data_IF_016352193752
#
_entry.id   IF_016352193752
#
_cell.length_a   1.000
_cell.length_b   1.000
_cell.length_c   1.000
_cell.angle_alpha   90.00
_cell.angle_beta   90.00
_cell.angle_gamma   90.00
#
_symmetry.space_group_name_H-M   'P 1'
#
loop_
_entity.id
_entity.type
_entity.pdbx_description
1 polymer ?
#
# COMPACT_ATOMS: atom_id res chain seq x y z
N UNK A 1 -19.59 28.14 5.27
CA UNK A 1 -18.67 29.13 4.36
C UNK A 1 -18.17 28.86 3.20
N UNK A 2 -19.63 28.89 1.80
CA UNK A 2 -19.43 28.55 0.79
C UNK A 2 -17.72 29.59 0.04
N UNK A 3 -17.64 28.73 -0.69
CA UNK A 3 -16.60 29.23 -1.86
C UNK A 3 -16.41 28.69 -2.96
N UNK A 4 -18.06 28.66 -3.64
CA UNK A 4 -17.57 28.68 -5.09
C UNK A 4 -17.85 30.64 -5.30
N UNK A 5 -17.29 30.81 -5.76
CA UNK A 5 -17.15 31.65 -6.82
C UNK A 5 -17.62 31.85 -8.39
N UNK A 6 -18.52 32.29 -8.92
CA UNK A 6 -18.96 31.78 -10.13
C UNK A 6 -17.72 33.08 -10.96
N UNK A 7 -16.89 32.78 -11.49
CA UNK A 7 -16.15 33.44 -13.20
C UNK A 7 -16.93 33.78 -13.71
N UNK A 8 -17.51 35.47 -14.20
CA UNK A 8 -18.16 35.88 -15.03
C UNK A 8 -17.29 36.29 -15.95
N UNK A 9 -17.91 35.24 -17.67
CA UNK A 9 -17.52 35.51 -18.47
C UNK A 9 -17.36 37.31 -19.17
N UNK A 10 -15.96 37.90 -19.20
CA UNK A 10 -15.73 39.12 -20.34
C UNK A 10 -15.02 38.38 -21.12
N UNK A 11 -15.84 38.59 -22.44
CA UNK A 11 -15.19 38.87 -23.72
C UNK A 11 -14.75 39.87 -24.07
N UNK A 12 -13.43 39.51 -24.47
CA UNK A 12 -12.90 40.39 -25.82
C UNK A 12 -12.83 39.75 -27.19
N UNK A 13 -13.92 39.55 -27.85
CA UNK A 13 -13.35 39.49 -29.57
C UNK A 13 -12.09 39.82 -30.00
N UNK A 14 -11.44 38.99 -30.35
CA UNK A 14 -10.66 38.68 -31.21
C UNK A 14 -10.36 38.14 -32.56
N UNK A 15 -10.89 39.12 -33.56
CA UNK A 15 -10.83 39.14 -34.96
C UNK A 15 -9.67 39.28 -35.31
N UNK A 16 -8.99 38.19 -35.77
CA UNK A 16 -7.89 37.31 -36.52
C UNK A 16 -8.18 37.74 -37.91
N UNK A 17 -7.41 38.58 -37.90
CA UNK A 17 -6.83 39.08 -40.07
C UNK A 17 -5.87 37.73 -40.58
N UNK A 18 -6.29 36.91 -40.87
CA UNK A 18 -5.59 36.76 -42.23
C UNK A 18 -5.01 37.71 -43.39
N UNK A 19 -3.38 37.30 -43.36
CA UNK A 19 -2.45 38.10 -44.13
C UNK A 19 -1.65 37.27 -45.23
N UNK A 20 -2.43 37.12 -46.29
CA UNK A 20 -1.30 36.29 -46.81
C UNK A 20 -0.11 36.73 -48.09
N UNK A 21 0.60 36.64 -48.01
CA UNK A 21 1.71 36.81 -48.70
C UNK A 21 2.33 36.06 -49.73
N UNK A 22 2.49 36.23 -51.46
CA UNK A 22 2.72 35.54 -52.40
C UNK A 22 3.75 35.92 -52.82
N UNK A 23 4.87 35.73 -53.40
CA UNK A 23 5.84 36.39 -54.86
C UNK A 23 7.05 35.21 -54.97
N UNK A 24 7.01 34.42 -55.53
CA UNK A 24 7.14 34.52 -57.25
C UNK A 24 8.59 34.69 -57.51
N UNK A 25 9.66 33.68 -58.32
CA UNK A 25 9.56 32.90 -59.45
C UNK A 25 10.97 31.90 -59.49
N UNK A 26 11.36 31.06 -59.86
CA UNK A 26 10.87 30.97 -61.15
C UNK A 26 11.65 29.52 -62.19
N UNK A 27 11.05 29.33 -62.98
CA UNK A 27 11.01 28.01 -64.19
C UNK A 27 12.18 27.50 -64.45
N UNK A 28 11.94 26.12 -64.76
CA UNK A 28 12.69 25.49 -66.18
C UNK A 28 11.76 24.03 -66.78
N UNK A 29 11.49 24.08 -67.53
CA UNK A 29 10.67 22.57 -68.24
C UNK A 29 11.68 21.36 -69.24
N UNK A 30 11.97 20.44 -68.56
CA UNK A 30 12.33 19.33 -70.35
C UNK A 30 11.57 18.20 -70.43
N UNK A 31 11.11 18.10 -71.69
CA UNK A 31 10.14 16.95 -71.75
C UNK A 31 11.40 15.74 -72.02
N UNK A 32 10.68 14.49 -71.76
CA UNK A 32 11.35 13.58 -72.41
C UNK A 32 11.74 11.97 -71.76
N UNK A 33 10.39 11.13 -71.60
CA UNK A 33 10.89 9.58 -71.01
C UNK A 33 11.27 9.18 -69.99
N UNK A 34 10.41 7.85 -70.06
CA UNK A 34 10.21 6.88 -68.72
C UNK A 34 9.67 6.56 -67.21
N UNK A 35 8.26 6.37 -66.96
CA UNK A 35 8.42 5.16 -66.06
C UNK A 35 7.93 5.96 -64.06
N UNK A 36 7.16 6.43 -64.01
CA UNK A 36 6.28 5.27 -63.25
C UNK A 36 4.89 5.98 -62.42
N UNK A 37 4.23 5.36 -62.77
CA UNK A 37 2.59 5.55 -62.18
C UNK A 37 2.80 5.33 -60.92
N UNK A 38 2.53 6.24 -59.68
CA UNK A 38 1.92 6.13 -58.61
C UNK A 38 1.00 7.44 -58.25
N UNK A 39 -0.15 7.15 -58.12
CA UNK A 39 -0.93 7.91 -56.90
C UNK A 39 -0.70 9.80 -56.41
N UNK A 40 -2.06 10.09 -56.78
CA UNK A 40 -2.79 11.10 -55.85
C UNK A 40 -3.16 10.77 -54.88
N UNK A 41 -2.32 10.65 -53.84
CA UNK A 41 -2.66 10.65 -52.24
C UNK A 41 -1.60 10.92 -51.35
N UNK A 42 -1.30 12.33 -51.28
CA UNK A 42 -0.35 12.58 -50.01
C UNK A 42 -0.75 14.27 -49.65
N UNK A 43 -1.36 14.16 -48.44
CA UNK A 43 -1.59 14.83 -47.54
C UNK A 43 -2.46 15.84 -47.40
N UNK A 44 -3.78 15.12 -46.59
CA UNK A 44 -4.63 15.33 -46.13
C UNK A 44 -5.26 14.22 -44.78
N UNK A 45 -4.28 14.22 -44.03
CA UNK A 45 -5.02 13.91 -42.42
C UNK A 45 -4.01 13.57 -41.58
N UNK A 46 -4.71 13.87 -40.13
CA UNK A 46 -3.64 14.00 -39.03
C UNK A 46 -3.26 15.68 -38.47
N UNK A 47 -4.41 16.23 -38.48
CA UNK A 47 -4.98 17.12 -37.04
C UNK A 47 -5.46 16.40 -36.48
N UNK A 48 -5.34 15.48 -35.46
CA UNK A 48 -5.56 14.75 -34.35
C UNK A 48 -4.97 14.54 -33.01
N UNK A 49 -5.17 15.11 -31.83
CA UNK A 49 -6.45 14.68 -30.79
C UNK A 49 -6.65 15.53 -30.41
N UNK A 50 -7.58 16.31 -29.97
CA UNK A 50 -8.47 16.34 -29.10
C UNK A 50 -8.72 15.11 -27.74
N UNK A 51 -7.93 14.83 -26.75
CA UNK A 51 -8.05 13.87 -26.27
C UNK A 51 -9.71 13.87 -25.46
N UNK A 52 -10.84 12.80 -25.72
CA UNK A 52 -11.83 12.96 -25.24
C UNK A 52 -12.01 12.29 -23.97
N UNK A 53 -12.77 12.31 -23.34
CA UNK A 53 -12.63 11.70 -22.10
C UNK A 53 -13.17 10.98 -22.52
N UNK A 54 -11.66 9.88 -21.60
CA UNK A 54 -11.80 8.44 -21.64
C UNK A 54 -11.53 7.71 -20.52
N UNK A 55 -12.26 6.53 -20.94
CA UNK A 55 -11.73 5.15 -20.10
C UNK A 55 -10.92 4.04 -20.42
N UNK A 56 -9.70 3.54 -20.42
CA UNK A 56 -9.21 2.57 -20.76
C UNK A 56 -8.79 1.01 -19.51
N UNK A 57 -8.84 0.08 -19.37
CA UNK A 57 -8.27 -0.80 -18.57
C UNK A 57 -8.51 -2.00 -18.85
N UNK A 58 -7.84 -3.16 -18.00
CA UNK A 58 -7.78 -4.15 -18.54
C UNK A 58 -6.53 -5.15 -17.38
N UNK A 59 -6.02 -6.31 -17.61
CA UNK A 59 -5.17 -7.04 -16.67
C UNK A 59 -3.63 -6.62 -18.00
N UNK A 60 -2.56 -6.54 -17.07
CA UNK A 60 -0.82 -6.42 -17.25
C UNK A 60 -0.44 -7.40 -16.41
N UNK A 61 0.48 -8.46 -16.72
CA UNK A 61 1.30 -9.35 -15.73
C UNK A 61 0.75 -9.69 -14.19
N UNK A 62 -0.91 -10.28 -14.42
CA UNK A 62 -1.73 -10.29 -13.70
C UNK A 62 -2.28 -9.32 -13.01
N UNK A 63 -1.74 -7.96 -12.64
CA UNK A 63 -2.84 -7.16 -12.46
C UNK A 63 -3.78 -6.18 -13.06
N UNK A 64 -4.46 -5.84 -12.39
CA UNK A 64 -5.75 -4.93 -13.25
C UNK A 64 -5.21 -3.77 -13.37
N UNK A 65 -5.17 -2.65 -14.56
CA UNK A 65 -5.15 -1.03 -14.93
C UNK A 65 -6.11 -0.79 -14.74
N UNK A 66 -6.32 0.83 -14.83
CA UNK A 66 -7.17 1.87 -15.65
C UNK A 66 -6.67 2.83 -15.75
N UNK A 67 -7.01 3.97 -16.43
CA UNK A 67 -6.83 5.36 -16.79
C UNK A 67 -7.56 5.53 -17.17
N UNK A 68 -7.72 6.41 -16.56
CA UNK A 68 -9.45 7.61 -16.84
C UNK A 68 -8.97 8.77 -17.29
N UNK A 69 -9.33 9.57 -18.26
CA UNK A 69 -8.66 11.57 -17.90
C UNK A 69 -10.58 11.64 -18.35
N UNK A 70 -10.94 13.38 -18.17
CA UNK A 70 -12.19 14.30 -18.46
C UNK A 70 -11.66 14.91 -19.68
N UNK A 71 -12.65 15.42 -19.71
CA UNK A 71 -12.74 15.98 -21.47
C UNK A 71 -11.82 17.78 -21.37
N UNK A 72 -10.42 17.37 -21.43
CA UNK A 72 -9.45 18.49 -21.16
C UNK A 72 -8.25 18.44 -22.02
N UNK A 73 -7.30 19.53 -22.01
CA UNK A 73 -6.17 19.32 -23.21
C UNK A 73 -4.60 19.15 -22.08
N UNK A 74 -4.15 18.26 -23.19
CA UNK A 74 -2.62 18.31 -23.00
C UNK A 74 -2.37 17.10 -23.41
N UNK A 75 -1.44 16.61 -22.51
CA UNK A 75 -1.06 14.64 -22.34
C UNK A 75 -0.50 14.47 -21.34
N UNK A 76 -0.67 12.94 -21.57
CA UNK A 76 -0.73 12.14 -20.06
C UNK A 76 -0.09 10.63 -21.17
N UNK A 77 0.78 10.44 -20.61
CA UNK A 77 2.03 9.35 -21.16
C UNK A 77 1.51 8.23 -19.55
N UNK A 78 0.57 7.02 -19.87
CA UNK A 78 0.96 5.88 -18.60
C UNK A 78 1.09 4.90 -19.63
N UNK A 79 2.41 4.25 -18.99
CA UNK A 79 2.59 2.81 -19.48
C UNK A 79 2.30 1.65 -18.21
N UNK A 80 2.35 0.85 -18.73
CA UNK A 80 2.57 -0.66 -17.84
C UNK A 80 4.03 -1.09 -17.87
N UNK A 81 4.55 -1.36 -16.65
CA UNK A 81 5.77 -1.77 -17.00
C UNK A 81 5.28 -3.56 -15.98
N UNK A 82 6.56 -4.08 -15.88
CA UNK A 82 6.64 -5.42 -15.63
C UNK A 82 5.78 -5.40 -14.23
N UNK A 83 5.10 -6.72 -14.08
CA UNK A 83 4.34 -7.03 -12.75
C UNK A 83 3.53 -6.22 -12.52
N UNK A 84 3.47 -5.70 -10.92
CA UNK A 84 2.69 -4.40 -10.84
C UNK A 84 2.80 -3.34 -10.70
N UNK A 85 4.04 -2.85 -11.61
CA UNK A 85 5.13 -1.15 -12.11
C UNK A 85 4.32 -1.04 -13.15
N UNK A 86 3.59 0.52 -13.08
CA UNK A 86 3.18 1.77 -14.05
C UNK A 86 4.26 2.52 -13.53
N UNK A 87 4.09 3.90 -14.71
CA UNK A 87 4.38 4.79 -15.02
C UNK A 87 3.46 5.76 -15.36
N UNK A 88 3.58 7.04 -15.02
CA UNK A 88 2.57 8.28 -15.79
C UNK A 88 3.50 9.35 -15.65
N UNK A 89 3.51 10.06 -17.04
CA UNK A 89 4.07 11.40 -17.18
C UNK A 89 3.37 12.26 -17.68
N UNK A 90 2.91 13.35 -17.38
CA UNK A 90 1.93 14.04 -17.53
C UNK A 90 2.28 15.65 -17.72
N UNK A 91 1.42 16.26 -18.83
CA UNK A 91 1.22 18.00 -18.57
C UNK A 91 -0.38 17.86 -19.51
N UNK A 92 -0.61 18.25 -18.17
CA UNK A 92 -2.11 17.85 -18.35
C UNK A 92 -2.94 19.20 -17.51
N UNK A 93 -4.38 19.53 -17.94
CA UNK A 93 -5.11 20.84 -18.00
C UNK A 93 -6.24 20.02 -17.45
N UNK A 94 -6.80 19.21 -16.60
CA UNK A 94 -7.89 18.39 -16.44
C UNK A 94 -7.71 17.73 -15.22
N UNK A 95 -8.33 16.62 -15.23
CA UNK A 95 -8.19 16.00 -14.40
C UNK A 95 -8.21 14.04 -14.82
N UNK A 96 -7.13 13.39 -14.31
CA UNK A 96 -6.77 12.05 -14.82
C UNK A 96 -6.71 11.25 -13.53
N UNK A 97 -7.20 9.73 -13.39
CA UNK A 97 -7.16 8.58 -12.58
C UNK A 97 -6.60 7.45 -13.60
N UNK A 98 -5.46 7.29 -12.57
CA UNK A 98 -4.69 5.89 -13.21
C UNK A 98 -3.81 4.76 -12.58
N UNK A 99 -3.56 3.70 -12.49
CA UNK A 99 -2.90 2.77 -11.95
C UNK A 99 -3.56 1.57 -11.81
N UNK A 100 -2.33 0.50 -11.39
CA UNK A 100 -2.36 -0.94 -11.27
C UNK A 100 -2.85 -1.52 -9.86
N UNK A 101 -3.58 -2.62 -9.58
CA UNK A 101 -4.08 -3.26 -8.87
C UNK A 101 -4.77 -4.57 -9.25
N UNK A 102 -6.06 -4.23 -8.81
CA UNK A 102 -6.30 -5.78 -8.74
C UNK A 102 -8.00 -5.33 -9.36
N UNK A 103 -8.81 -6.25 -9.96
CA UNK A 103 -9.99 -6.43 -10.69
C UNK A 103 -11.24 -6.21 -9.47
N UNK A 104 -11.11 -6.86 -8.56
CA UNK A 104 -11.67 -6.78 -7.05
C UNK A 104 -10.79 -6.38 -5.88
N UNK A 105 -11.62 -5.75 -5.29
CA UNK A 105 -11.22 -5.00 -3.62
C UNK A 105 -11.30 -6.32 -2.85
N UNK A 106 -10.46 -5.91 -1.71
CA UNK A 106 -10.42 -6.58 -0.46
C UNK A 106 -10.05 -6.19 0.50
N UNK A 107 -11.26 -6.46 1.66
CA UNK A 107 -10.52 -5.72 3.05
C UNK A 107 -9.79 -5.98 3.48
N UNK A 108 -8.93 -7.56 3.63
CA UNK A 108 -7.91 -8.25 4.52
C UNK A 108 -6.76 -7.85 3.47
N UNK A 109 -6.84 -7.50 2.34
CA UNK A 109 -5.12 -7.13 1.55
C UNK A 109 -4.73 -6.40 2.15
N UNK A 110 -3.24 -6.81 2.52
CA UNK A 110 -1.81 -6.12 2.54
C UNK A 110 -1.66 -5.58 1.13
N UNK A 111 -1.56 -4.15 1.08
CA UNK A 111 -1.09 -3.63 -0.38
C UNK A 111 0.46 -3.47 -0.14
N UNK A 112 1.27 -4.35 -0.55
CA UNK A 112 2.84 -3.82 -0.81
C UNK A 112 2.70 -2.87 -1.62
N UNK A 113 3.89 -1.62 -1.85
CA UNK A 113 4.01 -0.81 -2.81
C UNK A 113 5.76 -0.56 -2.47
N UNK A 114 5.95 0.82 -4.03
CA UNK A 114 6.97 1.13 -3.72
C UNK A 114 7.05 2.21 -4.71
N UNK A 115 7.31 3.34 -4.15
CA UNK A 115 7.21 4.52 -5.07
C UNK A 115 8.06 5.30 -5.33
N UNK A 116 9.04 4.55 -6.57
CA UNK A 116 10.37 5.18 -7.13
C UNK A 116 10.51 6.73 -7.65
N UNK A 117 9.78 7.35 -8.55
CA UNK A 117 9.36 8.54 -8.63
C UNK A 117 7.64 9.24 -8.12
N UNK A 118 8.08 10.15 -7.49
CA UNK A 118 6.61 11.02 -7.30
C UNK A 118 7.25 12.41 -7.67
N UNK A 119 7.15 13.35 -8.57
CA UNK A 119 7.38 14.33 -8.48
C UNK A 119 5.80 15.03 -9.53
N UNK A 120 5.35 16.37 -8.54
CA UNK A 120 3.55 16.70 -8.81
C UNK A 120 3.43 18.09 -8.46
N UNK A 121 3.16 18.98 -9.69
CA UNK A 121 3.34 20.39 -9.47
C UNK A 121 2.00 20.54 -9.00
N UNK A 122 1.03 19.83 -9.32
CA UNK A 122 -0.63 20.39 -9.53
C UNK A 122 -0.79 20.13 -7.90
N UNK A 123 -2.73 19.40 -7.97
CA UNK A 123 -3.37 19.32 -7.40
C UNK A 123 -3.83 17.44 -7.41
N UNK A 124 -3.88 16.75 -6.70
CA UNK A 124 -3.72 15.10 -6.59
C UNK A 124 -2.85 14.19 -5.81
N UNK A 125 -3.81 12.98 -5.39
CA UNK A 125 -3.13 12.12 -4.82
C UNK A 125 -2.52 10.80 -5.33
N UNK A 126 -1.82 10.30 -4.79
CA UNK A 126 -1.36 8.78 -4.69
C UNK A 126 -1.30 8.17 -3.25
N UNK A 127 -1.90 7.28 -3.54
CA UNK A 127 -2.38 6.13 -2.40
C UNK A 127 -3.28 4.99 -3.35
N UNK A 128 -3.92 4.30 -2.27
CA UNK A 128 -4.48 2.92 -2.37
C UNK A 128 -5.96 3.86 -2.36
N UNK A 129 -6.97 2.94 -3.49
CA UNK A 129 -8.14 3.74 -4.21
C UNK A 129 -9.26 2.62 -4.30
N UNK A 130 -10.50 2.89 -4.47
CA UNK A 130 -11.15 1.66 -4.84
C UNK A 130 -12.94 2.53 -4.42
N UNK A 131 -13.31 1.39 -5.25
CA UNK A 131 -15.46 1.53 -4.86
C UNK A 131 -15.51 0.58 -3.80
N UNK A 132 -16.57 0.74 -2.72
CA UNK A 132 -17.48 -0.79 -2.41
C UNK A 132 -18.64 -0.42 -3.24
N UNK A 133 -19.79 -1.17 -3.01
CA UNK A 133 -21.68 -1.10 -3.16
C UNK A 133 -22.24 -1.37 -2.02
N UNK A 134 -23.17 -1.19 -1.89
CA UNK A 134 -24.23 -1.50 -0.91
C UNK A 134 -23.61 -0.77 0.71
N UNK A 135 -23.17 -0.10 0.82
CA UNK A 135 -23.41 0.88 0.11
C UNK A 135 -22.47 1.66 -1.25
N UNK A 136 -22.75 2.47 -1.42
CA UNK A 136 -21.62 3.04 -2.88
C UNK A 136 -20.63 4.03 -1.83
N UNK A 137 -19.55 3.47 -1.92
CA UNK A 137 -18.78 4.35 -1.25
C UNK A 137 -17.06 4.22 -1.76
N UNK A 138 -16.52 5.27 -2.28
CA UNK A 138 -15.15 5.63 -3.19
C UNK A 138 -14.39 6.20 -1.87
N UNK A 139 -13.44 5.02 -2.24
CA UNK A 139 -12.30 5.14 -0.82
C UNK A 139 -11.08 5.45 -1.25
N UNK A 140 -10.32 6.23 -0.45
CA UNK A 140 -8.75 6.45 -0.42
C UNK A 140 -8.03 6.15 0.74
N UNK A 141 -6.87 5.91 0.54
CA UNK A 141 -5.69 5.70 1.43
C UNK A 141 -4.47 6.73 0.93
N UNK A 142 -4.43 8.06 1.17
CA UNK A 142 -3.30 8.71 0.80
C UNK A 142 -2.22 8.68 1.36
N UNK A 143 -1.65 8.29 0.78
CA UNK A 143 0.11 8.07 0.95
C UNK A 143 1.30 9.35 0.77
N UNK A 144 0.81 10.02 -0.41
CA UNK A 144 1.74 11.38 -1.18
C UNK A 144 0.80 12.21 -1.73
N UNK A 145 0.71 13.43 -2.25
CA UNK A 145 0.04 14.29 -2.91
C UNK A 145 0.77 15.12 -3.46
N UNK A 146 0.43 16.15 -4.49
CA UNK A 146 0.53 17.24 -5.12
C UNK A 146 1.42 18.05 -4.36
N UNK A 147 1.16 19.44 -4.20
CA UNK A 147 1.28 20.78 -3.52
C UNK A 147 0.79 20.92 -2.28
N UNK A 148 -0.91 20.28 -2.18
CA UNK A 148 -1.05 20.73 -1.11
C UNK A 148 -1.69 18.88 -0.15
N UNK A 149 -1.82 19.17 0.77
CA UNK A 149 -2.06 17.89 1.62
C UNK A 149 -3.41 17.70 1.58
N UNK A 150 -3.96 15.80 1.36
CA UNK A 150 -5.57 16.39 1.04
C UNK A 150 -6.29 16.33 2.61
N UNK A 151 -7.20 17.36 2.59
CA UNK A 151 -7.95 17.49 3.44
C UNK A 151 -9.30 17.86 3.44
N UNK A 152 -9.90 16.54 2.27
CA UNK A 152 -11.41 16.74 2.24
C UNK A 152 -12.64 16.65 2.67
N UNK A 153 -13.35 17.54 2.96
CA UNK A 153 -14.45 17.26 3.41
C UNK A 153 -14.35 17.30 5.06
N UNK A 154 -15.35 16.65 5.74
CA UNK A 154 -15.07 16.41 7.24
C UNK A 154 -14.73 15.71 7.96
N UNK A 155 -13.49 16.12 9.11
CA UNK A 155 -12.84 15.49 9.81
C UNK A 155 -13.55 14.21 10.73
N UNK A 156 -13.04 13.37 11.15
CA UNK A 156 -13.83 12.22 11.69
C UNK A 156 -13.35 12.01 12.70
N UNK A 157 -11.90 12.07 12.77
CA UNK A 157 -10.96 11.79 13.75
C UNK A 157 -9.33 11.06 12.89
N UNK A 158 -9.22 10.07 13.29
CA UNK A 158 -7.74 9.57 13.26
C UNK A 158 -7.81 7.58 12.97
N UNK A 159 -6.71 6.91 12.24
CA UNK A 159 -6.44 5.64 12.51
C UNK A 159 -4.70 5.79 12.30
N UNK A 160 -4.00 5.01 13.13
CA UNK A 160 -2.22 4.41 12.91
C UNK A 160 -2.62 3.39 12.30
N UNK A 161 -1.63 3.04 11.22
CA UNK A 161 -1.46 1.90 10.71
C UNK A 161 -0.06 2.11 10.11
N UNK A 162 0.59 0.86 10.12
CA UNK A 162 2.06 0.62 9.24
C UNK A 162 3.30 2.11 9.85
N UNK A 163 3.12 2.46 10.53
CA UNK A 163 3.87 3.49 11.39
C UNK A 163 3.44 4.48 11.20
N UNK A 164 2.63 5.22 10.85
CA UNK A 164 1.91 6.21 10.66
C UNK A 164 0.50 6.90 11.69
N UNK A 165 0.27 8.15 11.50
CA UNK A 165 -1.04 8.42 11.13
C UNK A 165 -1.95 8.99 10.25
N UNK A 166 -2.60 8.80 10.07
CA UNK A 166 -4.04 9.03 8.99
C UNK A 166 -4.78 10.06 9.93
N UNK A 167 -5.33 11.03 8.86
CA UNK A 167 -6.51 12.09 9.61
C UNK A 167 -7.95 11.22 8.64
N UNK A 168 -9.09 10.59 9.43
CA UNK A 168 -10.04 10.32 8.01
C UNK A 168 -11.15 11.89 8.40
N UNK A 169 -11.31 11.29 7.02
CA UNK A 169 -12.45 12.61 6.55
C UNK A 169 -13.34 11.58 5.59
N UNK A 170 -14.88 12.46 5.25
CA UNK A 170 -16.03 12.10 4.39
C UNK A 170 -16.31 13.31 3.83
N UNK A 171 -16.93 12.72 2.73
CA UNK A 171 -18.04 13.81 1.95
C UNK A 171 -18.63 13.47 1.24
N UNK A 172 -20.03 14.42 0.42
CA UNK A 172 -20.55 13.60 -0.44
C UNK A 172 -20.83 13.86 -1.61
N UNK A 173 -20.66 13.59 -2.67
CA UNK A 173 -20.54 13.65 -3.73
C UNK A 173 -22.27 13.22 -4.11
N UNK A 174 -22.41 14.78 -4.93
CA UNK A 174 -23.99 14.65 -5.36
C UNK A 174 -24.26 15.05 -6.81
N UNK A 175 -24.71 14.30 -7.49
CA UNK A 175 -25.24 13.90 -8.70
C UNK A 175 -23.74 13.76 -9.51
N UNK A 176 -23.18 12.93 -9.13
CA UNK A 176 -21.38 12.87 -9.84
C UNK A 176 -21.15 11.48 -10.79
N UNK A 177 -19.92 11.58 -11.28
CA UNK A 177 -19.73 10.35 -12.11
C UNK A 177 -19.19 9.51 -10.88
N UNK A 178 -19.51 7.86 -11.81
CA UNK A 178 -19.17 6.69 -10.48
C UNK A 178 -19.00 5.61 -11.16
N UNK A 179 -18.71 4.49 -10.53
CA UNK A 179 -18.81 3.21 -11.46
C UNK A 179 -20.03 2.63 -11.82
N UNK A 180 -20.85 3.28 -11.55
CA UNK A 180 -22.62 3.00 -11.80
C UNK A 180 -23.44 4.36 -12.30
N UNK A 181 -22.46 4.71 -13.44
CA UNK A 181 -22.79 6.05 -13.87
C UNK A 181 -22.78 7.33 -13.05
N UNK A 182 -24.07 8.14 -12.96
CA UNK A 182 -24.25 9.24 -12.30
C UNK A 182 -25.37 9.10 -10.88
N UNK A 183 -24.61 9.51 -9.62
CA UNK A 183 -25.26 9.16 -8.43
C UNK A 183 -24.78 9.62 -7.55
N UNK A 184 -25.49 10.12 -6.51
CA UNK A 184 -25.23 9.81 -5.15
C UNK A 184 -24.37 9.20 -4.46
N UNK A 185 -22.91 9.57 -3.82
CA UNK A 185 -22.23 8.88 -3.00
C UNK A 185 -21.57 9.35 -1.71
N UNK A 186 -21.11 8.37 -0.98
CA UNK A 186 -19.95 8.88 0.05
C UNK A 186 -18.58 8.68 -0.79
N UNK A 187 -17.85 9.78 -0.39
CA UNK A 187 -16.23 9.15 0.06
C UNK A 187 -15.80 9.21 1.02
N UNK A 188 -14.57 8.14 1.33
CA UNK A 188 -14.05 8.62 3.06
C UNK A 188 -12.72 8.12 2.29
N UNK A 189 -11.69 8.87 3.02
CA UNK A 189 -10.27 9.12 3.15
C UNK A 189 -9.73 8.49 4.53
N UNK A 190 -8.38 8.20 4.64
CA UNK A 190 -7.31 7.82 5.15
C UNK A 190 -6.21 8.93 4.72
N UNK A 191 -5.94 9.93 5.04
CA UNK A 191 -4.50 10.96 4.44
C UNK A 191 -3.49 10.65 5.28
N UNK A 192 -2.68 10.33 5.17
CA UNK A 192 -1.11 10.22 5.71
C UNK A 192 -1.08 12.10 6.45
N UNK A 193 -0.48 12.13 7.73
CA UNK A 193 -0.02 13.57 8.05
C UNK A 193 0.94 14.00 7.48
N UNK A 194 2.30 13.34 6.82
CA UNK A 194 3.06 13.66 6.15
C UNK A 194 3.27 12.70 4.80
N UNK A 195 4.02 13.18 4.12
CA UNK A 195 3.95 12.39 2.58
C UNK A 195 5.11 11.34 2.50
N UNK A 196 4.74 10.22 2.10
CA UNK A 196 5.61 8.75 2.38
C UNK A 196 6.86 9.16 1.54
N UNK A 197 7.87 8.94 2.52
CA UNK A 197 9.27 8.68 1.40
C UNK A 197 9.15 7.80 0.10
N UNK A 198 9.99 8.78 -1.07
CA UNK A 198 10.23 7.67 -2.06
C UNK A 198 10.95 6.67 -1.95
N UNK A 199 11.49 5.65 -2.70
CA UNK A 199 12.64 4.46 -2.94
C UNK A 199 11.87 3.48 -1.97
N UNK A 200 11.31 3.33 -1.17
CA UNK A 200 11.27 2.34 0.00
C UNK A 200 9.89 1.66 -0.19
N UNK A 201 10.37 0.54 -0.14
CA UNK A 201 8.43 -0.61 0.10
C UNK A 201 8.58 -0.40 1.64
N UNK A 202 6.97 -0.45 1.21
CA UNK A 202 5.63 -0.20 2.00
C UNK A 202 4.75 -1.12 2.03
N UNK A 203 4.03 -0.60 2.89
CA UNK A 203 2.70 -1.58 3.00
C UNK A 203 1.79 -0.37 3.43
N UNK A 204 0.36 -0.58 2.80
CA UNK A 204 -1.25 -0.18 3.50
C UNK A 204 -1.97 -1.79 4.38
N UNK A 205 -1.89 -1.77 5.43
CA UNK A 205 -2.79 -2.62 5.96
C UNK A 205 -4.11 -2.47 5.81
N UNK A 206 -4.57 -2.50 5.06
CA UNK A 206 -6.39 -2.28 4.33
C UNK A 206 -7.01 -2.50 5.57
N UNK A 207 -7.14 -3.59 5.97
CA UNK A 207 -7.78 -3.84 6.94
C UNK A 207 -8.31 -2.76 8.27
N UNK A 208 -6.77 -2.59 8.65
CA UNK A 208 -6.82 -1.15 9.86
C UNK A 208 -7.96 0.39 8.90
N UNK A 209 -7.97 0.51 7.89
CA UNK A 209 -8.36 1.54 7.58
C UNK A 209 -10.05 1.16 7.39
N UNK A 210 -10.66 0.30 6.68
CA UNK A 210 -11.83 -0.46 6.77
C UNK A 210 -12.33 -0.79 8.15
N UNK A 211 -11.64 -1.23 9.35
CA UNK A 211 -12.12 -1.12 10.52
C UNK A 211 -12.32 0.12 11.60
N UNK A 212 -11.11 1.26 11.00
CA UNK A 212 -11.64 2.50 11.58
C UNK A 212 -12.75 3.18 10.98
N UNK A 213 -12.73 3.07 9.97
CA UNK A 213 -14.29 3.21 8.69
C UNK A 213 -15.14 2.94 9.49
N UNK A 214 -15.47 1.51 9.61
CA UNK A 214 -16.29 1.18 9.89
C UNK A 214 -16.85 1.39 11.48
N UNK A 215 -15.61 1.60 12.22
CA UNK A 215 -16.09 2.42 13.71
C UNK A 215 -16.95 3.45 13.76
N UNK A 216 -16.47 4.08 12.45
CA UNK A 216 -17.04 5.73 12.05
C UNK A 216 -18.94 5.81 11.14
N UNK A 217 -18.89 4.30 11.30
CA UNK A 217 -20.40 3.97 10.85
C UNK A 217 -20.52 4.16 9.41
N UNK A 218 -19.33 3.81 8.57
CA UNK A 218 -18.54 3.80 7.26
C UNK A 218 -18.66 2.21 6.42
N UNK A 219 -18.94 1.33 6.32
CA UNK A 219 -18.47 -0.17 5.82
C UNK A 219 -19.04 -0.54 4.26
N UNK A 220 -17.55 -0.91 4.57
CA UNK A 220 -17.67 -1.46 3.13
C UNK A 220 -17.61 -2.73 2.60
N UNK A 221 -19.06 -2.92 2.45
CA UNK A 221 -19.66 -4.30 2.48
C UNK A 221 -19.65 -5.19 1.37
N UNK A 222 -19.54 -4.96 -0.56
CA UNK A 222 -19.72 -5.39 -1.40
C UNK A 222 -18.02 -5.07 -2.15
N UNK A 223 -17.37 -5.54 -2.07
CA UNK A 223 -15.85 -5.40 -2.56
C UNK A 223 -15.49 -5.59 -4.06
N UNK A 224 -16.62 -6.28 -4.76
CA UNK A 224 -16.59 -6.91 -5.77
C UNK A 224 -15.94 -5.71 -6.90
N UNK A 225 -16.06 -4.23 -6.91
CA UNK A 225 -15.61 -3.34 -7.73
C UNK A 225 -14.17 -3.33 -7.22
N UNK A 226 -12.98 -3.06 -8.36
CA UNK A 226 -11.70 -3.18 -8.53
C UNK A 226 -11.19 -1.80 -7.30
N UNK A 227 -9.75 -1.67 -7.12
CA UNK A 227 -9.28 -1.23 -6.45
C UNK A 227 -7.45 -1.26 -6.75
N UNK A 228 -6.87 -0.19 -6.31
CA UNK A 228 -5.86 0.46 -7.59
C UNK A 228 -4.76 0.92 -6.58
N UNK A 229 -3.30 0.83 -6.81
CA UNK A 229 -2.98 1.81 -6.51
C UNK A 229 -2.67 2.96 -7.19
N UNK A 230 -3.08 4.10 -7.20
CA UNK A 230 -3.87 5.78 -7.92
C UNK A 230 -2.41 6.18 -7.64
N UNK A 231 -2.69 6.55 -9.18
CA UNK A 231 -2.28 8.62 -9.35
C UNK A 231 -3.49 9.29 -9.98
N UNK A 232 -3.56 10.38 -8.87
CA UNK A 232 -4.63 11.23 -9.35
C UNK A 232 -3.75 12.35 -9.40
N UNK A 233 -4.47 13.07 -10.92
CA UNK A 233 -3.65 14.69 -10.77
C UNK A 233 -4.89 15.17 -11.51
N UNK A 234 -4.94 16.99 -10.62
CA UNK A 234 -5.93 17.54 -10.94
C UNK A 234 -5.59 19.20 -11.36
N UNK A 235 -6.23 20.00 -11.96
CA UNK A 235 -6.37 21.29 -12.10
C UNK A 235 -5.74 21.96 -13.13
N UNK A 236 -5.00 23.32 -13.15
CA UNK A 236 -4.44 23.94 -14.24
C UNK A 236 -3.13 23.59 -14.89
N UNK A 237 -2.36 23.10 -15.99
CA UNK A 237 -1.37 22.47 -16.05
C UNK A 237 -1.03 22.19 -15.12
N UNK A 238 -1.18 21.08 -14.64
CA UNK A 238 -0.36 20.23 -13.89
C UNK A 238 0.76 19.42 -14.50
N UNK A 239 2.04 19.40 -13.70
CA UNK A 239 2.76 18.91 -14.55
C UNK A 239 3.26 17.76 -13.77
N UNK A 240 3.83 16.13 -14.19
CA UNK A 240 4.60 15.38 -13.31
C UNK A 240 4.96 14.28 -13.83
N UNK A 241 5.64 13.40 -12.99
CA UNK A 241 5.85 11.96 -13.15
C UNK A 241 5.68 11.07 -11.81
N UNK A 242 4.97 10.16 -12.24
CA UNK A 242 4.57 9.03 -11.06
C UNK A 242 5.71 7.85 -11.86
N UNK A 243 6.68 7.02 -10.66
CA UNK A 243 6.55 5.51 -11.14
C UNK A 243 6.31 4.96 -9.97
N UNK A 244 5.25 3.72 -9.57
CA UNK A 244 5.15 3.16 -8.88
C UNK A 244 5.17 1.35 -9.34
N UNK A 245 5.22 0.81 -8.37
CA UNK A 245 4.70 -0.73 -8.14
C UNK A 245 4.48 -1.31 -7.14
N UNK A 246 3.01 -1.88 -7.55
CA UNK A 246 2.00 -2.61 -6.45
C UNK A 246 2.32 -3.97 -6.05
N UNK A 247 2.03 -4.67 -5.04
CA UNK A 247 1.88 -6.11 -5.00
C UNK A 247 1.25 -6.52 -3.82
N UNK A 248 0.70 -7.88 -3.75
CA UNK A 248 0.67 -8.26 -2.32
C UNK A 248 1.25 -8.49 -2.15
N UNK A 249 1.14 -7.96 -0.61
CA UNK A 249 2.22 -8.54 0.55
C UNK A 249 1.67 -9.77 1.51
N UNK A 250 0.16 -9.96 1.14
CA UNK A 250 -0.52 -10.62 1.77
C UNK A 250 -1.63 -10.55 2.44
N UNK A 251 -2.60 -11.15 3.46
CA UNK A 251 -3.98 -10.80 4.20
C UNK A 251 -3.80 -10.45 5.37
N UNK A 252 -4.11 -9.27 6.01
CA UNK A 252 -4.34 -9.17 7.13
C UNK A 252 -5.82 -8.81 8.13
N UNK A 253 -6.01 -9.30 8.94
CA UNK A 253 -7.48 -9.53 9.63
C UNK A 253 -8.02 -8.29 10.49
N UNK A 254 -7.33 -7.31 10.57
CA UNK A 254 -7.57 -6.05 11.25
C UNK A 254 -8.44 -6.25 12.45
N UNK A 255 -7.38 -5.58 13.47
CA UNK A 255 -7.80 -6.03 14.60
C UNK A 255 -8.19 -4.40 14.55
N UNK A 256 -9.84 -4.18 14.28
CA UNK A 256 -9.97 -2.29 14.73
C UNK A 256 -9.80 -1.70 16.40
N UNK A 257 -8.76 -0.89 16.41
CA UNK A 257 -8.74 -0.53 17.67
C UNK A 257 -7.94 0.89 17.53
N UNK A 258 -8.10 1.92 18.01
CA UNK A 258 -7.62 3.45 18.11
C UNK A 258 -5.79 3.05 18.07
N UNK A 259 -5.03 3.08 17.63
CA UNK A 259 -3.38 3.27 17.31
C UNK A 259 -2.83 4.77 18.06
N UNK A 260 -3.91 5.42 18.90
CA UNK A 260 -3.28 6.62 19.42
C UNK A 260 -2.43 6.51 20.31
N UNK A 261 -1.09 6.67 20.04
CA UNK A 261 0.10 6.43 20.89
C UNK A 261 0.77 4.78 20.50
N UNK A 262 2.33 5.54 19.99
CA UNK A 262 3.06 4.01 19.76
C UNK A 262 3.03 2.73 21.00
N UNK A 263 1.75 2.04 20.88
CA UNK A 263 2.14 0.76 21.58
C UNK A 263 2.19 -0.45 20.52
N UNK A 264 3.52 -1.42 20.90
CA UNK A 264 3.82 -1.57 19.59
C UNK A 264 2.54 -3.00 19.87
N UNK A 265 2.34 -3.77 18.61
CA UNK A 265 1.27 -4.80 18.36
C UNK A 265 2.54 -5.96 19.21
N UNK A 266 1.01 -6.33 20.70
CA UNK A 266 2.07 -7.11 21.44
C UNK A 266 1.31 -8.81 20.85
N UNK A 267 1.92 -9.71 20.82
CA UNK A 267 1.35 -11.18 20.53
C UNK A 267 1.65 -12.39 22.19
N UNK A 268 1.07 -13.06 22.18
CA UNK A 268 1.67 -14.06 22.86
C UNK A 268 1.70 -15.21 21.87
N UNK A 269 2.58 -15.67 22.05
CA UNK A 269 3.33 -17.28 21.30
C UNK A 269 2.91 -18.25 21.71
N UNK A 270 2.15 -19.23 21.20
CA UNK A 270 1.47 -20.13 21.63
C UNK A 270 2.45 -22.04 21.00
N UNK A 271 2.50 -22.88 21.91
CA UNK A 271 3.23 -23.98 21.36
C UNK A 271 2.12 -24.67 20.95
N UNK A 272 2.27 -25.42 19.84
CA UNK A 272 1.25 -26.46 19.64
C UNK A 272 0.65 -27.59 20.31
N UNK A 273 1.55 -27.98 20.48
CA UNK A 273 1.80 -29.53 21.29
C UNK A 273 0.95 -29.42 22.64
N UNK A 274 1.18 -27.80 23.41
CA UNK A 274 0.77 -27.94 24.98
C UNK A 274 0.05 -26.62 25.01
N UNK A 275 -0.38 -26.13 23.78
CA UNK A 275 -1.10 -24.71 24.05
C UNK A 275 -0.51 -23.92 25.61
N UNK A 276 0.72 -24.15 25.95
CA UNK A 276 1.48 -23.40 26.71
C UNK A 276 1.96 -21.87 25.69
N UNK A 277 2.73 -20.89 26.21
CA UNK A 277 2.68 -19.47 25.52
C UNK A 277 4.54 -19.45 26.30
N UNK A 278 5.07 -18.86 25.49
CA UNK A 278 6.59 -18.39 25.39
C UNK A 278 6.64 -17.30 26.34
N UNK A 279 7.13 -17.41 27.41
CA UNK A 279 7.11 -16.41 28.10
C UNK A 279 8.61 -15.81 29.19
N UNK A 280 9.22 -15.18 29.61
CA UNK A 280 10.53 -14.71 30.47
C UNK A 280 10.27 -14.90 31.38
N UNK A 281 9.21 -15.85 32.25
CA UNK A 281 8.93 -16.28 33.55
C UNK A 281 9.63 -15.57 34.54
N UNK A 282 9.11 -14.19 34.41
CA UNK A 282 9.42 -13.08 35.51
C UNK A 282 11.22 -12.69 35.97
N UNK A 283 12.15 -13.74 34.25
CA UNK A 283 13.50 -13.34 34.46
C UNK A 283 13.93 -11.84 33.94
N UNK A 284 15.14 -11.50 34.48
CA UNK A 284 14.75 -9.49 33.79
C UNK A 284 16.55 -9.47 33.15
N UNK A 285 17.18 -10.35 33.42
CA UNK A 285 18.46 -10.11 32.75
C UNK A 285 18.88 -10.74 32.00
N UNK A 286 19.78 -10.25 30.82
CA UNK A 286 20.63 -10.98 30.14
C UNK A 286 20.91 -12.12 30.28
N UNK A 287 21.04 -13.34 28.94
CA UNK A 287 21.24 -14.35 29.34
C UNK A 287 20.48 -15.51 30.20
N UNK A 288 19.45 -14.59 30.71
CA UNK A 288 18.30 -15.51 31.38
C UNK A 288 17.49 -16.77 30.32
N UNK A 289 17.59 -17.61 30.52
CA UNK A 289 16.87 -18.80 29.77
C UNK A 289 15.21 -18.45 29.93
N UNK A 290 14.59 -18.25 28.41
CA UNK A 290 13.62 -18.27 28.28
C UNK A 290 12.32 -19.42 28.90
N UNK A 291 11.09 -19.39 29.50
CA UNK A 291 9.88 -20.56 29.72
C UNK A 291 9.18 -20.71 28.99
N UNK A 292 8.28 -21.41 29.39
CA UNK A 292 6.47 -21.43 28.68
C UNK A 292 5.80 -21.24 29.79
N UNK A 293 4.18 -20.99 30.05
CA UNK A 293 3.61 -20.86 30.69
C UNK A 293 1.92 -20.79 30.37
N UNK A 294 1.11 -21.17 31.53
CA UNK A 294 -0.23 -21.17 31.03
C UNK A 294 -0.83 -19.80 30.16
N UNK A 295 -1.95 -19.69 29.67
CA UNK A 295 -2.45 -18.16 29.00
C UNK A 295 -2.14 -17.10 30.13
N UNK A 296 -1.69 -15.90 30.07
CA UNK A 296 -1.22 -14.90 31.18
C UNK A 296 -1.65 -13.60 30.00
N UNK A 297 -2.19 -12.70 30.90
CA UNK A 297 -1.80 -11.32 29.91
C UNK A 297 -0.98 -10.73 30.96
N UNK A 298 0.21 -11.53 31.37
CA UNK A 298 1.57 -10.38 32.31
C UNK A 298 2.06 -10.01 31.28
N UNK A 299 3.12 -8.88 31.28
CA UNK A 299 3.68 -8.59 30.05
C UNK A 299 4.91 -9.63 29.97
N UNK A 300 5.54 -9.96 30.95
CA UNK A 300 6.62 -11.00 30.56
C UNK A 300 6.08 -12.11 29.36
N UNK A 301 4.53 -12.29 29.28
CA UNK A 301 4.74 -13.65 27.95
C UNK A 301 4.25 -12.57 26.84
N UNK A 302 3.90 -11.01 26.88
CA UNK A 302 4.12 -10.33 25.50
C UNK A 302 5.04 -9.87 24.71
N UNK A 303 4.46 -10.24 23.45
CA UNK A 303 5.98 -9.90 22.77
C UNK A 303 5.72 -9.03 21.52
N UNK A 304 6.77 -8.35 21.29
CA UNK A 304 6.76 -7.21 19.95
C UNK A 304 7.27 -8.00 18.87
N UNK A 305 6.59 -8.24 17.27
CA UNK A 305 7.42 -8.64 16.26
C UNK A 305 8.20 -7.28 15.26
N UNK A 306 9.67 -8.11 15.35
CA UNK A 306 10.13 -6.41 14.73
C UNK A 306 11.24 -7.12 13.83
N UNK A 307 11.35 -6.24 12.48
CA UNK A 307 12.02 -6.59 11.08
C UNK A 307 13.02 -6.31 11.26
N UNK A 308 14.05 -7.31 10.54
CA UNK A 308 15.43 -7.22 10.76
C UNK A 308 16.24 -8.07 9.57
N UNK A 309 15.86 -7.13 8.49
CA UNK A 309 16.94 -7.28 7.16
C UNK A 309 16.54 -8.86 6.94
N UNK A 310 15.18 -9.15 6.51
CA UNK A 310 14.85 -10.69 6.20
C UNK A 310 14.22 -11.65 6.97
N UNK A 311 14.56 -11.24 8.14
CA UNK A 311 14.27 -11.68 10.07
C UNK A 311 13.84 -10.89 10.44
N UNK A 312 13.93 -11.86 11.34
CA UNK A 312 12.78 -11.27 12.77
C UNK A 312 13.00 -11.27 14.43
N UNK A 313 12.73 -10.52 14.70
CA UNK A 313 13.38 -10.43 16.18
C UNK A 313 12.18 -10.17 16.78
N UNK A 314 11.78 -10.69 18.44
CA UNK A 314 11.01 -10.62 19.13
C UNK A 314 11.00 -10.07 20.49
N UNK A 315 11.05 -8.66 20.96
CA UNK A 315 11.18 -8.05 21.85
C UNK A 315 9.82 -8.18 23.05
N UNK A 316 10.20 -8.68 24.01
CA UNK A 316 9.33 -8.96 25.37
C UNK A 316 8.99 -7.45 25.90
N UNK A 317 7.67 -7.51 26.38
CA UNK A 317 6.80 -5.94 26.67
C UNK A 317 7.35 -5.70 28.22
N UNK A 318 7.87 -6.69 28.80
CA UNK A 318 8.20 -6.28 30.17
C UNK A 318 9.45 -5.99 30.77
N UNK A 319 10.17 -6.35 29.79
CA UNK A 319 12.05 -6.21 29.72
C UNK A 319 12.43 -5.65 28.77
N UNK A 320 11.91 -5.60 27.61
CA UNK A 320 12.59 -5.42 26.23
C UNK A 320 13.71 -5.96 25.95
N UNK A 321 13.93 -7.21 26.59
CA UNK A 321 15.16 -8.33 25.98
C UNK A 321 14.28 -8.93 24.76
N UNK A 322 15.01 -9.24 23.78
CA UNK A 322 14.67 -9.98 23.00
C UNK A 322 15.13 -11.39 22.93
N UNK A 323 14.39 -12.45 22.09
CA UNK A 323 14.41 -14.16 22.48
C UNK A 323 15.66 -13.93 21.70
N UNK A 324 16.54 -15.19 21.71
CA UNK A 324 18.17 -15.32 21.51
C UNK A 324 18.60 -16.15 21.78
N UNK A 325 19.07 -17.57 21.22
CA UNK A 325 19.80 -18.48 20.56
C UNK A 325 20.93 -18.90 21.69
N UNK A 326 21.89 -17.09 22.21
CA UNK A 326 22.88 -17.50 23.00
C UNK A 326 24.34 -17.32 22.00
N UNK A 327 23.96 -17.90 21.13
CA UNK A 327 25.30 -18.56 20.64
C UNK A 327 25.28 -19.74 20.54
N UNK A 328 24.55 -20.38 21.47
CA UNK A 328 23.80 -22.15 21.58
C UNK A 328 24.06 -22.80 20.45
N UNK A 329 24.54 -23.92 20.24
CA UNK A 329 24.55 -24.66 18.98
C UNK A 329 24.38 -26.08 19.18
N UNK A 330 23.80 -26.29 20.46
CA UNK A 330 23.66 -28.15 20.82
C UNK A 330 22.19 -28.32 20.70
N UNK A 331 21.72 -29.62 20.51
CA UNK A 331 20.29 -29.88 20.62
C UNK A 331 19.96 -30.17 21.92
N UNK A 332 18.89 -29.39 21.84
CA UNK A 332 18.81 -28.98 23.72
C UNK A 332 18.92 -27.81 24.58
N UNK A 333 20.27 -27.07 24.23
CA UNK A 333 20.12 -25.83 24.84
C UNK A 333 18.91 -25.02 24.91
N UNK A 334 18.70 -24.38 25.82
CA UNK A 334 17.82 -23.68 26.39
C UNK A 334 18.42 -22.25 25.68
N UNK A 335 16.79 -21.63 25.13
CA UNK A 335 16.67 -20.02 24.80
C UNK A 335 16.75 -19.42 25.31
N UNK A 336 17.38 -18.20 25.46
CA UNK A 336 17.19 -17.11 26.27
C UNK A 336 16.95 -16.06 25.95
N UNK A 337 16.96 -14.70 26.78
CA UNK A 337 16.79 -13.25 26.07
C UNK A 337 18.20 -12.50 26.34
N UNK A 338 18.01 -11.75 25.52
CA UNK A 338 19.34 -10.87 25.87
C UNK A 338 18.87 -9.14 25.06
N UNK A 339 19.42 -8.28 25.70
CA UNK A 339 19.12 -7.00 25.18
C UNK A 339 19.40 -6.30 24.01
N UNK A 340 18.89 -5.42 23.63
CA UNK A 340 18.80 -5.24 21.72
C UNK A 340 20.09 -5.24 21.66
N UNK A 341 20.24 -6.13 20.21
CA UNK A 341 21.48 -6.66 19.74
C UNK A 341 20.97 -6.77 18.17
N UNK A 342 21.84 -6.77 17.23
CA UNK A 342 21.74 -7.11 15.55
C UNK A 342 22.50 -8.50 15.53
N UNK A 343 22.56 -9.57 16.85
CA UNK A 343 23.41 -10.48 16.46
C UNK A 343 22.76 -11.56 15.80
N UNK A 344 23.37 -12.30 15.16
CA UNK A 344 22.52 -13.55 14.25
C UNK A 344 21.28 -14.57 15.11
N UNK A 345 22.10 -14.36 16.67
CA UNK A 345 21.45 -15.33 17.34
C UNK A 345 20.11 -14.58 18.11
N UNK A 346 20.05 -13.29 17.89
CA UNK A 346 18.85 -12.57 17.71
C UNK A 346 17.68 -12.55 16.88
N UNK A 347 18.15 -13.03 15.69
CA UNK A 347 17.40 -13.00 14.65
C UNK A 347 16.54 -14.21 13.96
N UNK A 348 15.72 -14.39 13.96
CA UNK A 348 15.02 -15.65 13.30
C UNK A 348 13.80 -15.76 11.94
N UNK A 349 14.36 -16.40 11.47
CA UNK A 349 13.14 -16.50 9.92
C UNK A 349 11.71 -17.48 10.83
N UNK A 350 10.40 -17.37 10.21
CA UNK A 350 9.52 -18.09 10.04
C UNK A 350 9.00 -18.86 8.85
N UNK A 351 9.25 -19.97 9.28
CA UNK A 351 9.03 -21.01 8.35
C UNK A 351 7.65 -21.68 8.77
N UNK A 352 6.50 -21.57 7.66
CA UNK A 352 5.25 -21.92 7.75
C UNK A 352 5.38 -23.37 7.77
N UNK A 353 4.64 -23.85 9.22
CA UNK A 353 4.49 -25.23 9.67
C UNK A 353 2.58 -25.14 9.51
N UNK A 354 2.32 -24.40 8.23
CA UNK A 354 0.62 -25.02 8.12
C UNK A 354 -0.41 -24.46 9.39
N UNK A 355 -1.66 -24.32 8.80
CA UNK A 355 -2.64 -23.67 9.86
C UNK A 355 -2.02 -22.80 10.95
N UNK A 356 -1.80 -21.52 10.43
CA UNK A 356 -1.27 -20.54 11.30
C UNK A 356 -0.42 -21.02 11.84
N UNK A 357 0.31 -21.91 11.83
CA UNK A 357 1.61 -21.94 13.26
C UNK A 357 2.58 -22.04 12.03
N UNK A 358 3.84 -21.37 13.19
CA UNK A 358 5.28 -21.29 12.46
C UNK A 358 6.56 -22.24 13.03
N UNK A 359 7.15 -22.81 12.66
CA UNK A 359 8.37 -22.79 13.20
C UNK A 359 9.44 -21.65 13.09
N UNK A 360 10.14 -21.33 14.23
CA UNK A 360 11.43 -19.88 14.70
C UNK A 360 12.44 -20.58 14.32
N UNK A 361 13.20 -20.52 13.01
CA UNK A 361 14.50 -20.97 12.98
C UNK A 361 15.90 -19.88 13.25
N UNK A 362 17.03 -20.16 14.33
CA UNK A 362 17.51 -19.41 14.60
C UNK A 362 18.41 -18.77 13.12
N UNK A 363 18.94 -17.60 12.64
CA UNK A 363 20.13 -17.14 11.90
C UNK A 363 21.38 -17.45 11.75
N UNK A 364 21.77 -17.53 13.54
CA UNK A 364 22.96 -17.98 13.50
C UNK A 364 23.17 -19.67 13.29
N UNK A 365 22.67 -20.19 14.00
CA UNK A 365 22.70 -21.73 14.21
C UNK A 365 21.64 -22.68 13.37
N UNK A 366 20.62 -22.27 12.75
CA UNK A 366 20.08 -22.67 11.74
C UNK A 366 18.65 -24.14 12.73
N UNK A 367 18.94 -24.06 14.38
CA UNK A 367 18.29 -24.50 14.92
C UNK A 367 16.92 -23.74 15.34
N UNK A 368 15.84 -24.49 16.07
CA UNK A 368 14.45 -24.07 15.93
C UNK A 368 14.04 -23.99 17.40
N UNK A 369 13.25 -22.58 17.20
CA UNK A 369 12.72 -22.30 19.25
C UNK A 369 11.47 -23.65 19.31
N UNK A 370 11.73 -24.25 20.81
CA UNK A 370 11.39 -25.45 20.57
C UNK A 370 10.70 -26.00 22.37
N UNK A 371 9.43 -26.47 22.71
CA UNK A 371 9.58 -26.60 23.95
C UNK A 371 9.75 -27.41 24.49
N UNK A 372 10.58 -28.48 24.35
CA UNK A 372 11.37 -29.20 24.60
C UNK A 372 10.55 -30.79 25.09
N UNK A 373 8.73 -30.70 24.49
CA UNK A 373 8.03 -31.85 25.11
C UNK A 373 7.62 -31.52 26.44
N UNK A 374 8.07 -30.61 26.83
CA UNK A 374 7.87 -30.16 28.79
C UNK A 374 6.29 -29.41 28.53
N UNK A 375 5.71 -29.82 29.48
CA UNK A 375 4.13 -29.46 29.80
C UNK A 375 3.71 -28.93 31.17
N UNK A 376 5.18 -28.55 31.81
CA UNK A 376 4.93 -27.47 33.16
C UNK A 376 4.80 -26.63 32.86
N UNK A 377 3.96 -25.49 33.56
CA UNK A 377 4.09 -24.20 33.50
C UNK A 377 5.77 -23.78 34.47
N UNK A 378 6.50 -23.03 33.50
CA UNK A 378 7.58 -22.19 34.18
C UNK A 378 8.95 -23.16 33.63
N UNK A 379 8.74 -24.35 32.91
CA UNK A 379 9.45 -24.89 31.90
C UNK A 379 10.29 -24.26 30.91
N UNK A 380 12.05 -24.34 30.80
CA UNK A 380 12.30 -23.82 30.06
C UNK A 380 12.07 -24.31 28.84
N UNK A 381 12.20 -23.19 28.17
CA UNK A 381 11.98 -23.54 26.35
C UNK A 381 13.71 -23.87 25.88
N UNK A 382 13.93 -24.65 24.54
CA UNK A 382 14.82 -25.12 24.24
C UNK A 382 14.92 -24.63 22.98
N UNK A 383 16.37 -25.19 22.13
CA UNK A 383 16.24 -25.11 20.46
C UNK A 383 16.49 -26.45 20.23
N UNK A 384 16.33 -26.75 18.82
CA UNK A 384 16.87 -28.01 18.33
C UNK A 384 16.69 -28.00 16.65
N UNK A 385 17.35 -29.01 16.32
CA UNK A 385 17.74 -28.96 15.00
C UNK A 385 16.46 -29.59 14.27
N UNK A 386 16.35 -29.65 13.12
CA UNK A 386 15.23 -29.37 12.09
C UNK A 386 14.35 -30.42 12.56
N UNK A 387 12.92 -30.12 13.10
CA UNK A 387 12.26 -31.30 14.03
C UNK A 387 10.78 -30.50 13.39
N UNK A 388 10.09 -31.34 12.80
CA UNK A 388 8.23 -31.01 12.19
C UNK A 388 7.27 -31.87 13.67
N UNK A 389 8.09 -31.73 14.96
CA UNK A 389 6.79 -32.32 16.16
C UNK A 389 6.56 -30.90 16.49
N UNK A 390 5.10 -31.22 17.18
CA UNK A 390 4.35 -30.14 17.19
C UNK A 390 4.83 -29.75 18.30
N UNK A 391 5.76 -29.16 19.31
CA UNK A 391 6.71 -28.60 20.38
C UNK A 391 7.43 -27.26 19.95
N UNK A 392 7.57 -28.09 18.59
CA UNK A 392 8.67 -26.77 17.53
C UNK A 392 7.46 -26.06 16.73
N UNK A 393 6.02 -26.12 17.21
CA UNK A 393 5.52 -25.33 15.88
C UNK A 393 4.83 -24.17 17.19
N UNK A 394 4.74 -22.65 16.38
CA UNK A 394 4.17 -21.86 17.76
C UNK A 394 3.36 -20.66 16.72
N UNK A 395 2.40 -20.22 17.35
CA UNK A 395 1.32 -19.88 17.08
C UNK A 395 1.09 -17.79 17.70
N UNK A 396 1.52 -17.13 17.11
CA UNK A 396 1.29 -16.22 17.29
C UNK A 396 -0.32 -14.99 17.42
N UNK A 397 -0.41 -15.08 18.77
CA UNK A 397 -2.04 -14.99 19.16
C UNK A 397 -1.79 -13.36 19.47
N UNK A 398 -2.30 -12.20 19.18
CA UNK A 398 -2.70 -10.88 19.46
C UNK A 398 -3.24 -10.68 20.55
N UNK A 399 -2.33 -9.92 21.19
CA UNK A 399 -2.73 -9.38 22.55
C UNK A 399 -3.64 -7.86 21.96
N UNK A 400 -4.85 -8.26 22.44
CA UNK A 400 -6.57 -6.84 22.51
C UNK A 400 -5.61 -5.54 23.76
#
# INVERSE_FOLDING_TARGET
MNAFMPYTDKNPTKIMKKVFFIAAALVFMFAGCSEDIIDADLMNDEMSDVTLKSYDSGTHDGYFWQLWTDDHSGWIDYRNGEGGNYSVSWDYNGNFTCGKGWSSGSKTRIIGYNIGVHNHSGGGVFGYYGWSRSPMIEYYVNESWGTQRPTYGRFLGTVNSDGSTYDIYTDTRVNAPSIEGTQTFTQIYSTRRSKVPVGQNRTITFANHVNAWANLGYHLNDMSPYAILLTEAYGGNSQGSVNATVWSAGEGTGDGGNTGGGGATYYRIQNRATGLFLDGVGRTSDGADLGQYANTNHQNAQWTREASGGFERFRNRGTGLYIDGMGRNENGANVGQWANTNHNNAQWSLESAGSGYYRLRNRGTGLYLDGMGRTSNGSDVGQWANTNHHNSHWRFVPVQ
#
